data_IF_945160479183
#
_entry.id   IF_945160479183
#
_cell.length_a   1.000
_cell.length_b   1.000
_cell.length_c   1.000
_cell.angle_alpha   90.00
_cell.angle_beta   90.00
_cell.angle_gamma   90.00
#
_symmetry.space_group_name_H-M   'P 1'
#
loop_
_entity.id
_entity.type
_entity.pdbx_description
1 polymer ?
#
# COMPACT_ATOMS: atom_id res chain seq x y z
N UNK A 1 6.48 17.34 -24.84
CA UNK A 1 6.13 16.47 -23.99
C UNK A 1 5.41 15.90 -24.28
N UNK A 2 5.05 14.53 -24.04
CA UNK A 2 3.57 13.94 -24.04
C UNK A 2 2.89 14.20 -23.09
N UNK A 3 1.49 14.73 -23.27
CA UNK A 3 0.19 15.28 -22.08
C UNK A 3 0.42 14.48 -20.94
N UNK A 4 0.88 12.96 -20.78
CA UNK A 4 0.98 12.37 -19.73
C UNK A 4 2.00 12.30 -18.96
N UNK A 5 3.22 12.84 -19.67
CA UNK A 5 3.87 13.35 -19.23
C UNK A 5 4.17 14.52 -17.40
N UNK A 6 3.00 15.57 -19.00
CA UNK A 6 2.92 16.87 -18.61
C UNK A 6 2.37 16.77 -17.14
N UNK A 7 1.09 15.79 -16.87
CA UNK A 7 0.57 15.39 -16.43
C UNK A 7 1.29 14.63 -14.92
N UNK A 8 1.83 13.90 -15.19
CA UNK A 8 3.00 13.57 -14.14
C UNK A 8 3.99 14.22 -13.19
N UNK A 9 4.29 15.34 -13.80
CA UNK A 9 5.14 16.30 -13.42
C UNK A 9 4.09 17.19 -12.51
N UNK A 10 3.13 17.57 -12.83
CA UNK A 10 2.19 18.20 -12.28
C UNK A 10 1.88 17.61 -10.79
N UNK A 11 1.49 16.19 -10.78
CA UNK A 11 1.26 15.34 -9.47
C UNK A 11 2.53 15.46 -8.80
N UNK A 12 4.06 15.07 -9.25
CA UNK A 12 4.88 15.38 -8.45
C UNK A 12 4.83 16.75 -7.80
N UNK A 13 5.21 17.73 -8.82
CA UNK A 13 5.12 19.30 -7.77
C UNK A 13 4.16 19.50 -7.11
N UNK A 14 3.14 18.80 -7.25
CA UNK A 14 2.07 19.29 -6.12
C UNK A 14 1.82 18.50 -5.00
N UNK A 15 2.65 17.38 -5.29
CA UNK A 15 2.84 16.46 -4.00
C UNK A 15 3.96 16.91 -3.17
N UNK A 16 5.24 17.61 -3.77
CA UNK A 16 6.49 18.42 -3.01
C UNK A 16 5.99 19.28 -2.66
N UNK A 17 4.84 20.30 -3.01
CA UNK A 17 4.56 21.64 -2.63
C UNK A 17 3.55 21.27 -1.16
N UNK A 18 2.59 20.03 -1.35
CA UNK A 18 2.20 19.61 -0.34
C UNK A 18 2.93 19.46 0.92
N UNK A 19 4.14 19.07 0.94
CA UNK A 19 4.76 18.40 1.56
C UNK A 19 5.75 19.53 2.47
N UNK A 20 5.89 20.11 1.43
CA UNK A 20 6.48 21.81 2.21
C UNK A 20 5.76 22.39 3.20
N UNK A 21 4.42 22.03 3.17
CA UNK A 21 3.64 22.56 4.32
C UNK A 21 4.37 22.45 5.71
N UNK A 22 4.41 23.93 6.72
CA UNK A 22 5.40 23.39 7.78
C UNK A 22 4.44 22.96 8.97
N UNK A 23 2.91 23.62 8.62
CA UNK A 23 1.57 22.76 9.38
C UNK A 23 1.56 21.39 9.25
N UNK A 24 1.69 20.37 9.83
CA UNK A 24 1.81 18.82 9.97
C UNK A 24 0.17 18.42 9.55
N UNK A 25 -0.63 19.02 10.17
CA UNK A 25 -2.26 18.52 10.05
C UNK A 25 -2.54 19.25 8.55
N UNK A 26 -2.44 20.49 8.22
CA UNK A 26 -2.44 20.75 6.49
C UNK A 26 -1.56 19.90 5.86
N UNK A 27 -0.36 19.68 6.33
CA UNK A 27 0.39 18.93 5.20
C UNK A 27 -0.22 17.54 5.01
N UNK A 28 -1.02 16.86 5.92
CA UNK A 28 -1.50 15.35 5.89
C UNK A 28 -3.05 15.81 4.71
N UNK A 29 -3.62 16.80 5.61
CA UNK A 29 -5.39 17.25 4.86
C UNK A 29 -4.71 17.47 2.94
N UNK A 30 -3.62 18.00 3.03
CA UNK A 30 -3.28 18.18 1.57
C UNK A 30 -2.89 17.00 0.85
N UNK A 31 -2.04 15.96 1.45
CA UNK A 31 -1.37 15.08 0.84
C UNK A 31 -2.50 14.13 0.50
N UNK A 32 -3.82 13.67 1.54
CA UNK A 32 -4.77 13.27 1.62
C UNK A 32 -5.80 13.56 1.14
N UNK A 33 -5.73 14.76 0.26
CA UNK A 33 -6.38 15.39 -0.65
C UNK A 33 -6.10 15.34 -2.11
N UNK A 34 -4.63 15.35 -2.41
CA UNK A 34 -3.76 14.69 -3.61
C UNK A 34 -4.46 12.89 -3.92
N UNK A 35 -4.29 12.42 -2.53
CA UNK A 35 -4.86 10.87 -2.92
C UNK A 35 -6.51 10.59 -3.16
N UNK A 36 -6.88 11.79 -3.17
CA UNK A 36 -8.69 11.35 -3.20
C UNK A 36 -8.82 11.77 -4.60
N UNK A 37 -8.04 13.27 -5.54
CA UNK A 37 -7.82 13.00 -6.84
C UNK A 37 -7.37 12.10 -7.23
N UNK A 38 -6.41 11.37 -7.08
CA UNK A 38 -5.46 9.89 -7.92
C UNK A 38 -6.22 8.36 -7.65
N UNK A 39 -6.72 7.95 -6.33
CA UNK A 39 -7.52 7.25 -6.36
C UNK A 39 -8.73 6.91 -5.85
N UNK A 40 -9.56 5.76 -6.24
CA UNK A 40 -11.00 5.83 -6.76
C UNK A 40 -11.26 5.63 -5.37
N UNK A 41 -12.77 6.14 -4.37
CA UNK A 41 -13.36 6.23 -3.10
C UNK A 41 -13.18 5.12 -2.69
N UNK A 42 -13.84 3.94 -4.08
CA UNK A 42 -13.70 2.73 -3.28
C UNK A 42 -12.42 1.62 -2.21
N UNK A 43 -11.41 2.38 -3.16
CA UNK A 43 -10.03 1.54 -2.65
C UNK A 43 -9.72 2.36 -1.55
N UNK A 44 -10.03 3.61 -0.99
CA UNK A 44 -9.99 4.19 0.15
C UNK A 44 -10.24 4.02 1.82
N UNK A 45 -11.78 3.30 1.16
CA UNK A 45 -12.88 2.74 2.14
C UNK A 45 -12.37 1.85 2.64
N UNK A 46 -10.99 1.19 1.92
CA UNK A 46 -10.58 -0.33 2.73
C UNK A 46 -9.76 0.16 3.86
N UNK A 47 -9.12 1.10 3.36
CA UNK A 47 -7.95 1.71 4.30
C UNK A 47 -8.13 1.12 5.71
N UNK A 48 -9.19 1.59 6.79
CA UNK A 48 -9.31 0.74 7.91
C UNK A 48 -9.06 -0.28 8.35
N UNK A 49 -9.51 -1.11 7.56
CA UNK A 49 -9.52 -2.77 7.80
C UNK A 49 -8.45 -3.42 7.30
N UNK A 50 -7.92 -2.59 6.44
CA UNK A 50 -6.43 -2.92 5.78
C UNK A 50 -5.06 -2.44 6.76
N UNK A 51 -5.41 -1.65 7.56
CA UNK A 51 -4.79 -0.90 8.68
C UNK A 51 -4.65 -1.85 9.53
N UNK A 52 -5.40 -2.36 10.26
CA UNK A 52 -5.24 -3.64 11.24
C UNK A 52 -4.74 -5.27 10.66
N UNK A 53 -4.62 -5.17 9.13
CA UNK A 53 -3.70 -6.34 8.75
C UNK A 53 -2.42 -6.22 8.55
N UNK A 54 -2.13 -4.98 7.94
CA UNK A 54 -0.98 -4.64 7.66
C UNK A 54 0.16 -5.45 8.50
N UNK A 55 1.24 -5.14 7.77
CA UNK A 55 2.93 -5.51 8.48
C UNK A 55 2.94 -4.22 10.06
N UNK A 56 3.48 -4.92 10.91
CA UNK A 56 2.83 -4.02 12.40
C UNK A 56 4.09 -2.84 11.71
N UNK A 57 5.03 -2.97 11.72
CA UNK A 57 5.66 -1.85 11.36
C UNK A 57 5.14 -0.47 10.81
N UNK A 58 4.35 -0.92 9.50
CA UNK A 58 4.04 -0.05 8.56
C UNK A 58 2.64 0.77 8.97
N UNK A 59 1.84 0.32 10.43
CA UNK A 59 0.63 1.01 10.61
C UNK A 59 0.72 2.19 11.02
N UNK A 60 1.63 2.33 10.96
CA UNK A 60 2.14 4.02 11.54
C UNK A 60 1.82 4.94 10.54
N UNK A 61 2.38 4.34 8.95
CA UNK A 61 2.27 5.06 7.77
C UNK A 61 1.32 5.34 7.05
N UNK A 62 0.61 6.91 6.65
CA UNK A 62 -0.19 7.00 5.92
C UNK A 62 -0.44 5.69 4.89
N UNK A 63 -1.59 5.82 3.89
CA UNK A 63 -2.03 4.72 2.69
C UNK A 63 -1.06 5.36 1.86
N UNK A 64 -0.53 6.52 1.72
CA UNK A 64 0.32 7.25 0.53
C UNK A 64 1.95 6.61 1.07
N UNK A 65 1.86 6.51 2.15
CA UNK A 65 3.32 6.63 2.32
C UNK A 65 3.95 5.12 2.11
N UNK A 66 2.72 3.84 2.78
CA UNK A 66 2.69 2.39 2.46
C UNK A 66 2.63 2.53 1.00
N UNK A 67 1.98 3.23 0.32
CA UNK A 67 1.95 2.81 -1.06
C UNK A 67 3.39 3.20 -1.95
N UNK A 68 4.31 4.04 -1.35
CA UNK A 68 5.50 4.72 -1.77
C UNK A 68 6.56 3.98 -1.65
N UNK A 69 6.48 3.10 -0.43
CA UNK A 69 7.38 1.99 0.42
C UNK A 69 6.85 1.06 -0.71
N UNK A 70 5.88 0.19 -0.92
CA UNK A 70 5.49 -0.40 -1.76
C UNK A 70 5.99 -0.39 -3.08
N UNK A 71 6.05 0.87 -3.86
CA UNK A 71 6.44 1.27 -5.13
C UNK A 71 7.71 1.28 -5.20
N UNK A 72 8.70 1.38 -4.49
CA UNK A 72 10.21 1.33 -4.15
C UNK A 72 10.43 -0.38 -4.05
N UNK A 73 10.22 -0.80 -2.84
CA UNK A 73 10.04 -2.43 -2.89
C UNK A 73 10.16 -3.14 -3.76
N UNK A 74 9.07 -2.93 -5.34
CA UNK A 74 8.84 -3.45 -6.42
C UNK A 74 9.43 -3.10 -7.09
N UNK A 75 10.20 -1.95 -7.83
CA UNK A 75 10.77 -1.57 -8.22
C UNK A 75 12.25 -2.06 -7.91
N UNK A 76 12.74 -2.42 -7.06
CA UNK A 76 14.37 -3.46 -6.56
C UNK A 76 13.61 -4.88 -6.55
N UNK A 77 12.97 -4.90 -6.43
CA UNK A 77 12.45 -6.71 -6.51
C UNK A 77 12.44 -6.81 -7.76
N UNK A 78 11.55 -6.18 -8.60
CA UNK A 78 11.46 -6.17 -10.37
C UNK A 78 12.99 -6.53 -10.89
N UNK A 79 14.08 -5.95 -10.63
CA UNK A 79 15.15 -5.67 -11.24
C UNK A 79 16.29 -6.60 -10.72
N UNK A 80 16.07 -7.04 -9.44
CA UNK A 80 16.56 -8.25 -9.16
C UNK A 80 16.64 -9.34 -9.68
N UNK A 81 15.01 -9.71 -10.10
CA UNK A 81 14.96 -10.80 -10.69
C UNK A 81 14.57 -10.78 -12.06
N UNK A 82 14.43 -9.85 -13.03
CA UNK A 82 14.47 -9.17 -14.05
C UNK A 82 16.51 -10.14 -14.31
N UNK A 83 17.21 -9.15 -13.46
CA UNK A 83 18.72 -9.74 -13.56
C UNK A 83 18.95 -11.02 -13.66
N UNK A 84 18.38 -11.51 -12.67
CA UNK A 84 18.44 -12.97 -12.54
C UNK A 84 17.66 -14.34 -14.11
N UNK A 85 16.88 -13.31 -14.92
CA UNK A 85 16.21 -14.16 -15.48
C UNK A 85 17.02 -13.47 -16.94
N UNK A 86 17.76 -12.18 -17.23
CA UNK A 86 18.62 -11.96 -18.13
C UNK A 86 19.32 -11.53 -17.49
N UNK A 87 20.64 -11.78 -17.40
CA UNK A 87 22.08 -11.42 -16.89
C UNK A 87 23.34 -11.19 -17.64
N UNK A 88 22.92 -10.86 -18.98
CA UNK A 88 23.30 -10.32 -20.08
C UNK A 88 22.88 -8.82 -19.94
N UNK A 89 21.45 -8.69 -19.79
CA UNK A 89 21.07 -7.60 -19.84
C UNK A 89 21.56 -6.16 -18.87
N UNK A 90 21.53 -5.14 -19.51
CA UNK A 90 22.13 -3.33 -18.90
C UNK A 90 20.45 -3.22 -18.02
N UNK A 91 20.60 -4.00 -16.90
CA UNK A 91 19.58 -3.34 -15.65
C UNK A 91 19.93 -2.18 -15.71
N UNK A 92 20.81 -1.13 -15.45
CA UNK A 92 20.33 0.24 -15.54
C UNK A 92 19.80 1.35 -16.42
N UNK A 93 19.30 0.58 -17.20
CA UNK A 93 18.30 1.08 -18.09
C UNK A 93 17.07 1.05 -18.02
N UNK A 94 16.52 -0.22 -17.06
CA UNK A 94 15.20 -0.64 -16.94
C UNK A 94 14.53 -0.08 -16.12
N UNK A 95 13.58 0.37 -16.39
CA UNK A 95 12.36 1.32 -15.53
C UNK A 95 11.28 0.07 -15.74
N UNK A 96 10.57 -1.10 -14.50
CA UNK A 96 9.56 -1.15 -14.57
C UNK A 96 7.97 -0.40 -14.28
N UNK A 97 8.67 0.88 -13.37
CA UNK A 97 7.82 1.78 -13.41
C UNK A 97 8.42 3.01 -12.97
N UNK A 98 7.93 4.08 -12.88
CA UNK A 98 8.49 5.12 -12.04
C UNK A 98 8.58 5.19 -10.25
N UNK A 99 9.56 5.29 -9.79
CA UNK A 99 10.06 5.00 -8.70
C UNK A 99 8.89 5.69 -7.26
N UNK A 100 8.91 6.95 -8.30
CA UNK A 100 8.20 8.10 -7.66
C UNK A 100 6.50 8.03 -8.09
N UNK A 101 5.65 7.35 -7.06
CA UNK A 101 4.63 6.96 -7.13
C UNK A 101 3.56 8.12 -7.93
N UNK A 102 3.65 9.65 -7.82
CA UNK A 102 2.84 10.39 -8.28
C UNK A 102 2.92 10.35 -10.32
N UNK A 103 4.49 9.98 -10.35
CA UNK A 103 4.86 9.95 -12.00
C UNK A 103 3.93 9.36 -12.74
N UNK A 104 3.58 7.79 -11.61
CA UNK A 104 2.84 6.55 -12.54
C UNK A 104 1.59 6.86 -13.15
N UNK A 105 1.32 6.30 -14.52
CA UNK A 105 0.55 6.38 -15.19
C UNK A 105 -0.95 6.41 -14.08
N UNK A 106 -1.98 7.02 -14.26
CA UNK A 106 -3.18 6.50 -13.33
C UNK A 106 -3.95 5.42 -13.66
N UNK A 107 -3.65 4.64 -14.42
CA UNK A 107 -3.81 3.18 -14.44
C UNK A 107 -2.73 2.45 -13.39
N UNK A 108 -1.09 2.55 -13.19
CA UNK A 108 0.20 2.09 -12.78
C UNK A 108 -0.37 2.77 -11.46
N UNK A 109 -0.86 3.92 -10.94
CA UNK A 109 -0.95 4.00 -9.80
C UNK A 109 -2.26 3.31 -9.05
N UNK A 110 -3.43 2.97 -9.95
CA UNK A 110 -4.31 2.58 -9.23
C UNK A 110 -3.84 0.54 -9.01
N UNK A 111 -3.36 0.19 -10.02
CA UNK A 111 -2.33 -1.28 -9.76
C UNK A 111 -1.85 -1.20 -8.85
N UNK A 112 -0.90 -0.30 -8.42
CA UNK A 112 0.56 0.05 -7.44
C UNK A 112 -0.51 -0.01 -6.27
N UNK A 113 -1.66 0.57 -5.90
CA UNK A 113 -2.11 0.43 -4.69
C UNK A 113 -3.20 -0.25 -3.98
N UNK A 114 -3.71 -1.12 -5.46
CA UNK A 114 -4.34 -2.33 -4.94
C UNK A 114 -3.24 -3.56 -4.35
N UNK A 115 -1.83 -3.63 -5.43
CA UNK A 115 -1.03 -4.66 -5.22
C UNK A 115 -0.47 -4.48 -3.64
N UNK A 116 -0.16 -3.49 -3.66
CA UNK A 116 0.16 -2.69 -2.03
C UNK A 116 -0.95 -3.40 -1.05
N UNK A 117 -2.40 -2.70 -1.43
CA UNK A 117 -3.60 -3.47 -0.58
C UNK A 117 -3.59 -5.31 -0.20
N UNK A 118 -3.44 -5.28 -1.42
CA UNK A 118 -3.04 -7.27 -1.64
C UNK A 118 -2.19 -7.47 -0.25
N UNK A 119 -1.25 -6.74 -0.62
CA UNK A 119 0.23 -7.49 0.61
C UNK A 119 0.02 -6.67 2.18
N UNK A 120 -0.92 -5.97 2.05
CA UNK A 120 -1.56 -5.34 3.27
C UNK A 120 -2.51 -6.61 3.76
N UNK A 121 -3.18 -7.34 3.39
CA UNK A 121 -4.11 -8.31 3.55
C UNK A 121 -3.34 -9.66 4.23
N UNK A 122 -2.27 -9.41 3.77
CA UNK A 122 -1.22 -10.35 4.12
C UNK A 122 -0.24 -10.59 5.05
N UNK A 123 0.14 -9.26 5.34
CA UNK A 123 0.48 -8.79 6.63
C UNK A 123 1.99 -8.89 6.65
N UNK A 124 2.59 -8.79 5.20
CA UNK A 124 3.57 -9.65 4.95
C UNK A 124 4.84 -8.26 4.50
N UNK A 125 5.87 -7.94 4.93
CA UNK A 125 6.77 -6.97 4.95
C UNK A 125 6.92 -7.10 3.48
N UNK A 126 7.00 -5.78 2.66
CA UNK A 126 6.70 -5.67 1.16
C UNK A 126 7.56 -6.24 0.15
N UNK A 127 8.94 -6.74 0.78
CA UNK A 127 9.83 -7.53 -0.12
C UNK A 127 9.87 -8.89 0.21
N UNK A 128 9.62 -9.23 1.21
CA UNK A 128 9.07 -11.03 1.03
C UNK A 128 7.93 -11.08 0.50
N UNK A 129 6.65 -10.05 0.28
CA UNK A 129 5.56 -10.49 -0.31
C UNK A 129 5.91 -10.60 -1.89
N UNK A 130 7.15 -9.43 -2.35
CA UNK A 130 6.38 -9.44 -4.04
C UNK A 130 7.82 -10.49 -4.03
N UNK A 131 9.15 -10.54 -2.97
CA UNK A 131 9.81 -11.95 -3.97
C UNK A 131 9.05 -13.02 -3.81
N UNK A 132 8.36 -13.66 -2.95
CA UNK A 132 6.88 -14.44 -3.39
C UNK A 132 6.24 -14.60 -4.63
N UNK A 133 5.93 -13.92 -4.39
CA UNK A 133 4.54 -13.03 -6.20
C UNK A 133 5.73 -13.21 -7.29
N UNK A 134 6.78 -12.48 -7.85
CA UNK A 134 7.60 -12.51 -8.38
C UNK A 134 8.76 -13.86 -8.91
N UNK A 135 8.72 -14.31 -8.04
CA UNK A 135 9.82 -15.79 -7.91
C UNK A 135 8.91 -16.52 -8.36
N UNK A 136 7.58 -16.82 -7.38
CA UNK A 136 6.06 -18.26 -8.21
C UNK A 136 5.94 -17.77 -9.56
N UNK A 137 5.54 -16.57 -9.79
CA UNK A 137 5.25 -16.64 -11.22
C UNK A 137 6.48 -16.85 -12.19
N UNK A 138 7.92 -16.53 -12.09
CA UNK A 138 8.86 -16.80 -12.79
C UNK A 138 9.44 -18.35 -12.86
N UNK A 139 9.32 -18.78 -11.79
CA UNK A 139 9.62 -20.31 -11.35
C UNK A 139 8.81 -21.58 -11.06
N UNK A 140 7.57 -20.86 -10.88
CA UNK A 140 6.33 -21.99 -10.54
C UNK A 140 5.92 -21.63 -12.01
N UNK A 141 5.40 -20.88 -12.70
CA UNK A 141 4.39 -20.52 -13.60
C UNK A 141 5.24 -20.20 -15.18
N UNK A 142 6.64 -20.29 -14.71
CA UNK A 142 7.61 -20.16 -15.79
C UNK A 142 7.23 -18.80 -17.02
N UNK A 143 7.31 -18.09 -16.62
CA UNK A 143 7.21 -16.39 -16.81
C UNK A 143 8.18 -16.27 -17.57
N UNK A 144 8.01 -15.49 -18.71
CA UNK A 144 9.32 -14.87 -19.42
C UNK A 144 9.69 -13.55 -18.66
N UNK A 145 8.95 -12.78 -17.84
CA UNK A 145 9.05 -11.72 -17.94
C UNK A 145 8.92 -11.58 -15.75
N UNK A 146 9.30 -10.61 -15.34
CA UNK A 146 8.46 -10.11 -14.11
C UNK A 146 7.46 -9.81 -14.11
N UNK A 147 5.70 -10.12 -13.45
CA UNK A 147 4.61 -9.18 -13.66
C UNK A 147 4.71 -8.08 -13.09
N UNK A 148 3.97 -7.36 -14.03
CA UNK A 148 3.27 -5.91 -14.02
C UNK A 148 2.56 -5.50 -12.62
N UNK A 149 2.64 -4.47 -11.99
CA UNK A 149 1.97 -4.77 -10.73
C UNK A 149 0.52 -4.90 -11.11
N UNK A 150 -0.48 -4.77 -11.94
CA UNK A 150 -1.61 -5.29 -11.91
C UNK A 150 -2.07 -6.35 -12.62
N UNK A 151 -0.42 -7.49 -12.07
CA UNK A 151 -1.06 -8.79 -12.03
C UNK A 151 -0.52 -9.25 -10.63
N UNK A 152 0.09 -8.40 -10.23
CA UNK A 152 0.64 -9.02 -8.58
C UNK A 152 -0.64 -9.05 -7.70
N UNK A 153 -1.77 -8.93 -7.96
CA UNK A 153 -3.22 -9.54 -7.00
C UNK A 153 -4.16 -10.10 -7.95
N UNK A 154 -4.47 -11.38 -7.18
CA UNK A 154 -5.53 -12.13 -7.67
C UNK A 154 -5.40 -13.27 -7.30
N UNK A 155 -6.10 -14.83 -7.38
CA UNK A 155 -6.27 -15.81 -7.24
C UNK A 155 -5.06 -16.81 -6.44
N UNK A 156 -3.70 -16.30 -7.02
CA UNK A 156 -2.43 -16.88 -6.40
C UNK A 156 -1.53 -16.11 -5.60
N UNK A 157 -2.18 -14.88 -5.27
CA UNK A 157 -1.57 -14.26 -4.34
C UNK A 157 -1.57 -14.43 -2.79
N UNK A 158 -2.86 -14.96 -2.69
CA UNK A 158 -3.22 -15.63 -1.27
C UNK A 158 -1.84 -17.05 -1.51
N UNK A 159 -2.42 -17.67 -2.26
CA UNK A 159 -1.86 -19.60 -1.61
C UNK A 159 -0.32 -18.95 -1.77
N UNK A 160 0.49 -18.13 -2.45
CA UNK A 160 1.59 -17.85 -2.74
C UNK A 160 2.21 -17.28 -1.03
N UNK A 161 1.71 -16.94 -0.30
CA UNK A 161 2.22 -15.95 0.96
C UNK A 161 1.42 -16.00 2.30
N UNK A 162 0.67 -17.11 2.25
CA UNK A 162 -0.19 -17.75 3.15
C UNK A 162 0.90 -18.04 4.41
N UNK A 163 1.63 -18.63 4.54
CA UNK A 163 2.62 -19.32 5.47
C UNK A 163 4.23 -18.94 5.51
N UNK A 164 4.25 -17.08 4.59
CA UNK A 164 5.18 -16.98 4.63
C UNK A 164 5.88 -15.80 6.06
N UNK A 165 4.57 -15.53 6.79
CA UNK A 165 4.96 -14.81 7.92
C UNK A 165 5.15 -15.81 9.17
N UNK A 166 6.39 -16.26 9.31
CA UNK A 166 7.09 -16.74 10.37
C UNK A 166 7.56 -16.16 11.21
N UNK A 167 7.39 -17.28 12.63
CA UNK A 167 7.84 -16.19 13.75
C UNK A 167 9.70 -15.91 13.57
N UNK A 168 10.15 -16.76 13.24
CA UNK A 168 11.65 -16.32 12.71
C UNK A 168 11.94 -14.92 11.74
N UNK A 169 11.00 -14.58 10.35
CA UNK A 169 10.93 -13.60 9.91
C UNK A 169 10.61 -12.43 10.91
N UNK A 170 9.27 -12.52 11.48
CA UNK A 170 9.29 -11.39 13.01
C UNK A 170 10.30 -11.63 13.77
N UNK A 171 11.08 -12.04 14.26
CA UNK A 171 11.65 -12.00 15.00
C UNK A 171 13.08 -11.65 14.31
N UNK A 172 13.31 -11.37 13.06
CA UNK A 172 14.49 -10.87 12.39
C UNK A 172 14.09 -9.21 12.01
N UNK A 173 12.55 -9.12 11.92
CA UNK A 173 12.66 -7.85 11.58
C UNK A 173 11.92 -6.58 12.62
N UNK A 174 11.00 -7.69 13.68
CA UNK A 174 10.49 -6.86 14.88
C UNK A 174 11.79 -5.62 15.56
N UNK A 175 11.14 -4.45 15.74
CA UNK A 175 11.88 -3.03 16.45
C UNK A 175 13.60 -3.29 15.62
N UNK A 176 13.84 -3.59 14.34
CA UNK A 176 14.74 -3.36 14.37
C UNK A 176 15.00 -2.07 14.30
N UNK A 177 16.65 -1.71 14.25
CA UNK A 177 17.11 -0.11 14.19
C UNK A 177 16.48 0.86 13.67
N UNK A 178 16.10 1.06 12.56
CA UNK A 178 15.72 1.94 12.24
C UNK A 178 14.35 1.86 12.18
N UNK A 179 13.30 1.38 12.85
CA UNK A 179 11.99 1.25 13.62
C UNK A 179 11.14 2.15 13.91
N UNK A 180 10.01 2.56 13.92
CA UNK A 180 9.25 3.95 14.55
C UNK A 180 9.58 4.14 15.57
N UNK A 181 10.58 5.18 16.14
CA UNK A 181 10.31 5.12 17.73
C UNK A 181 9.14 5.19 18.42
N UNK A 182 7.78 4.80 18.13
CA UNK A 182 6.66 5.22 18.38
C UNK A 182 6.15 3.74 19.14
N UNK A 183 6.69 2.86 18.59
CA UNK A 183 7.01 1.19 18.74
C UNK A 183 7.70 0.84 20.10
N UNK A 184 8.32 1.60 20.75
CA UNK A 184 9.56 1.66 21.79
C UNK A 184 8.80 2.20 23.16
N UNK A 185 9.47 1.26 24.23
CA UNK A 185 8.94 1.57 25.31
C UNK A 185 9.50 3.03 25.77
N UNK A 186 9.74 4.00 25.56
CA UNK A 186 9.65 5.64 25.96
C UNK A 186 8.76 6.26 25.22
N UNK A 187 7.64 5.50 23.99
CA UNK A 187 6.80 6.45 23.78
C UNK A 187 5.67 5.87 23.75
N UNK A 188 5.67 4.73 24.40
CA UNK A 188 4.18 3.58 24.57
C UNK A 188 3.23 4.50 25.23
N UNK A 189 2.40 4.75 24.52
CA UNK A 189 0.71 4.95 25.30
C UNK A 189 -0.53 4.47 25.02
N UNK A 190 -0.17 3.63 25.22
CA UNK A 190 -1.46 1.92 25.11
C UNK A 190 -2.19 2.21 23.70
N UNK A 191 -1.85 2.46 22.71
CA UNK A 191 -2.46 2.54 21.29
C UNK A 191 -2.47 1.19 20.84
N UNK A 192 -3.79 0.79 20.01
CA UNK A 192 -4.00 -0.51 19.42
C UNK A 192 -2.42 -1.09 18.73
N UNK A 193 -2.04 0.21 18.28
CA UNK A 193 -1.07 -0.40 17.06
C UNK A 193 0.13 -0.63 17.98
N UNK A 194 0.44 -0.13 19.27
CA UNK A 194 1.51 -0.87 19.73
C UNK A 194 0.83 -1.83 20.48
N UNK A 195 0.06 -1.93 21.18
CA UNK A 195 -0.51 -3.23 21.26
C UNK A 195 -0.33 -4.41 20.97
N UNK A 196 -0.89 -4.66 19.72
CA UNK A 196 -0.16 -5.47 18.61
C UNK A 196 1.00 -6.11 18.61
N UNK A 197 2.09 -4.70 18.59
CA UNK A 197 3.32 -5.11 18.21
C UNK A 197 3.88 -5.81 19.63
N UNK A 198 3.30 -5.93 21.06
CA UNK A 198 3.12 -6.42 21.78
C UNK A 198 3.35 -8.10 21.70
N UNK A 199 1.88 -7.51 21.34
CA UNK A 199 1.39 -9.59 21.22
C UNK A 199 2.02 -10.35 19.76
N UNK A 200 2.66 -9.74 19.04
CA UNK A 200 3.48 -10.45 18.22
C UNK A 200 4.80 -10.56 18.71
N UNK A 201 5.24 -9.89 19.22
CA UNK A 201 6.76 -9.78 20.32
C UNK A 201 6.27 -11.19 21.17
N UNK A 202 5.15 -11.11 21.74
CA UNK A 202 4.57 -12.37 22.55
C UNK A 202 4.96 -13.87 21.83
N UNK A 203 4.32 -13.89 20.23
CA UNK A 203 4.40 -15.06 19.80
C UNK A 203 5.79 -15.13 19.27
N UNK A 204 6.75 -14.32 19.42
CA UNK A 204 7.90 -14.51 19.25
C UNK A 204 8.82 -15.00 19.89
N UNK A 205 9.03 -14.76 21.63
CA UNK A 205 9.83 -15.01 22.27
C UNK A 205 9.07 -16.38 23.28
N UNK A 206 7.92 -16.68 23.00
CA UNK A 206 7.19 -17.85 23.35
C UNK A 206 7.48 -18.82 22.23
N UNK A 207 7.87 -18.80 21.26
CA UNK A 207 8.09 -19.63 20.25
C UNK A 207 9.63 -19.71 19.76
N UNK A 208 10.29 -18.92 20.58
CA UNK A 208 11.61 -19.06 20.97
C UNK A 208 12.76 -20.37 21.14
N UNK A 209 13.68 -21.09 20.69
CA UNK A 209 14.06 -22.30 21.60
C UNK A 209 14.99 -21.56 22.53
N UNK A 210 15.58 -20.40 23.08
CA UNK A 210 15.38 -19.37 24.01
C UNK A 210 15.00 -18.71 24.45
N UNK A 211 13.50 -18.46 25.29
CA UNK A 211 13.10 -17.30 25.23
C UNK A 211 13.36 -16.35 26.14
N UNK A 212 14.49 -16.36 27.29
CA UNK A 212 15.13 -15.98 28.37
C UNK A 212 15.53 -14.67 27.33
N UNK A 213 16.71 -15.30 26.55
CA UNK A 213 17.38 -14.93 25.65
C UNK A 213 16.99 -13.51 24.95
N UNK A 214 15.97 -14.12 24.10
CA UNK A 214 15.10 -13.56 23.17
C UNK A 214 14.68 -12.41 23.74
N UNK A 215 13.86 -12.72 25.03
CA UNK A 215 13.19 -11.21 25.62
C UNK A 215 14.27 -10.11 26.35
N UNK A 216 15.30 -11.21 26.47
CA UNK A 216 16.44 -9.96 27.00
C UNK A 216 16.91 -9.65 25.71
N UNK A 217 16.97 -9.47 24.64
CA UNK A 217 16.85 -8.93 23.03
C UNK A 217 16.26 -7.47 23.03
N UNK A 218 14.97 -7.61 23.22
CA UNK A 218 14.01 -6.49 23.43
C UNK A 218 13.91 -5.98 24.65
N UNK A 219 14.37 -6.15 25.73
CA UNK A 219 13.92 -5.52 26.90
C UNK A 219 15.29 -4.66 27.27
N UNK A 220 16.16 -5.59 26.70
CA UNK A 220 18.07 -4.52 27.45
C UNK A 220 18.22 -4.17 26.78
N UNK A 221 18.10 -4.62 25.10
CA UNK A 221 19.03 -4.09 23.86
C UNK A 221 18.08 -3.25 23.19
N UNK A 222 16.74 -3.61 23.21
CA UNK A 222 16.31 -2.62 21.65
C UNK A 222 15.29 -2.14 22.58
N UNK A 223 15.39 -2.03 23.79
CA UNK A 223 14.14 -1.10 25.00
C UNK A 223 12.45 -1.32 24.43
N UNK A 224 12.17 -2.44 23.67
CA UNK A 224 10.87 -2.44 23.13
C UNK A 224 9.84 -2.36 23.92
N UNK A 225 10.23 -3.06 25.58
CA UNK A 225 9.36 -2.54 26.64
C UNK A 225 9.87 -2.31 27.75
N UNK A 226 9.03 -1.75 29.06
CA UNK A 226 9.24 -1.75 30.26
C UNK A 226 9.67 -2.67 31.21
N UNK A 227 10.44 -2.76 31.89
CA UNK A 227 10.36 -4.13 32.72
C UNK A 227 9.24 -4.22 33.03
N UNK A 228 8.59 -3.55 33.83
CA UNK A 228 7.33 -3.49 34.17
C UNK A 228 6.04 -4.14 33.02
N UNK A 229 5.79 -3.89 32.09
CA UNK A 229 5.12 -4.49 31.33
C UNK A 229 5.64 -5.57 30.93
N UNK A 230 6.96 -5.92 30.95
CA UNK A 230 7.75 -7.13 30.28
C UNK A 230 6.89 -8.41 31.50
N UNK A 231 6.87 -7.89 32.73
CA UNK A 231 6.33 -8.90 34.00
C UNK A 231 5.06 -9.00 33.69
N UNK A 232 4.35 -7.99 33.54
CA UNK A 232 3.16 -8.33 32.78
C UNK A 232 2.69 -9.34 31.53
N UNK A 233 3.38 -8.93 30.87
CA UNK A 233 3.28 -10.17 29.70
C UNK A 233 4.07 -11.45 29.80
N UNK A 234 5.01 -11.78 29.99
CA UNK A 234 5.50 -12.77 30.25
C UNK A 234 5.86 -13.41 31.62
N UNK A 235 5.37 -12.38 32.28
CA UNK A 235 5.74 -13.17 34.17
C UNK A 235 6.94 -12.57 34.47
N UNK A 236 7.08 -12.82 36.29
CA UNK A 236 8.07 -12.31 36.57
C UNK A 236 9.15 -13.19 36.61
N UNK A 237 9.23 -14.67 36.82
CA UNK A 237 10.35 -15.66 36.01
C UNK A 237 11.16 -15.27 35.06
N UNK A 238 10.55 -15.49 33.90
CA UNK A 238 11.09 -15.42 32.37
C UNK A 238 12.08 -14.45 32.75
N UNK A 239 11.05 -12.95 32.85
CA UNK A 239 12.04 -11.47 33.69
C UNK A 239 13.03 -11.26 33.72
N UNK A 240 13.03 -12.32 35.10
CA UNK A 240 14.69 -12.49 35.74
C UNK A 240 15.41 -13.22 35.23
N UNK A 241 15.05 -13.97 34.56
CA UNK A 241 16.05 -14.87 33.49
C UNK A 241 16.40 -14.08 32.03
N UNK A 242 15.61 -13.48 31.55
CA UNK A 242 16.26 -12.44 30.91
C UNK A 242 17.08 -11.55 30.97
N UNK A 243 17.12 -10.52 32.46
CA UNK A 243 17.97 -9.84 32.98
C UNK A 243 19.45 -10.05 33.07
N UNK A 244 19.53 -11.38 33.67
CA UNK A 244 20.54 -12.17 34.46
C UNK A 244 21.34 -12.60 33.12
N UNK A 245 20.88 -12.81 31.76
CA UNK A 245 21.58 -13.36 30.64
C UNK A 245 21.86 -11.79 29.89
N UNK A 246 21.09 -10.02 30.27
CA UNK A 246 21.11 -9.65 29.43
C UNK A 246 22.66 -9.30 29.51
N UNK A 247 23.56 -9.15 28.04
CA UNK A 247 25.01 -8.15 27.85
C UNK A 247 25.04 -7.23 26.79
N UNK A 248 24.20 -6.79 26.15
CA UNK A 248 24.11 -5.81 25.08
C UNK A 248 23.92 -4.22 25.56
N UNK A 249 24.37 -3.25 24.65
CA UNK A 249 24.38 -2.11 24.76
C UNK A 249 23.05 -1.40 24.60
N UNK A 250 22.47 -0.94 25.45
CA UNK A 250 21.01 0.14 25.12
C UNK A 250 21.13 0.60 24.01
N UNK A 251 19.71 0.80 22.82
CA UNK A 251 20.05 1.44 22.08
C UNK A 251 18.94 2.81 22.07
N UNK A 252 19.41 3.78 22.42
CA UNK A 252 18.77 5.03 22.69
C UNK A 252 17.75 5.27 21.17
N UNK A 253 16.33 5.53 21.59
CA UNK A 253 15.33 5.84 20.88
C UNK A 253 14.56 7.53 21.08
N UNK A 254 14.74 8.66 19.93
CA UNK A 254 14.90 9.87 20.24
C UNK A 254 13.53 10.48 21.28
N UNK A 255 13.72 11.81 21.10
CA UNK A 255 12.83 12.33 22.74
C UNK A 255 11.10 12.07 22.13
N UNK A 256 10.93 12.48 23.60
CA UNK A 256 9.12 12.14 24.01
C UNK A 256 8.55 13.35 23.25
N UNK A 257 8.15 13.50 22.01
CA UNK A 257 6.95 14.12 21.89
C UNK A 257 5.60 13.27 22.13
N UNK A 258 4.88 13.39 23.64
CA UNK A 258 3.78 12.85 23.69
C UNK A 258 2.47 13.90 22.82
N UNK A 259 2.35 12.81 21.63
CA UNK A 259 1.57 13.23 20.56
C UNK A 259 0.51 12.26 20.48
N UNK A 260 -1.06 12.86 20.59
CA UNK A 260 -1.96 11.78 19.57
C UNK A 260 -1.44 10.65 19.13
N UNK A 261 -1.30 9.35 19.16
CA UNK A 261 -1.12 8.81 18.13
C UNK A 261 -2.23 8.28 17.30
N UNK A 262 -1.81 8.95 15.98
CA UNK A 262 -2.85 9.03 14.94
C UNK A 262 -2.60 7.66 13.97
N UNK A 263 -3.77 6.56 13.73
CA UNK A 263 -3.19 5.67 12.84
C UNK A 263 -3.33 5.87 11.61
N UNK A 264 -2.00 5.05 11.12
CA UNK A 264 -1.81 5.06 9.77
C UNK A 264 -3.69 5.43 8.58
N UNK A 265 -4.74 4.83 8.67
CA UNK A 265 -5.73 5.22 7.76
C UNK A 265 -6.43 6.06 8.78
N UNK A 266 -6.01 6.98 9.27
CA UNK A 266 -6.57 8.32 9.56
C UNK A 266 -6.56 9.39 8.36
N UNK A 267 -8.08 9.78 8.41
CA UNK A 267 -8.94 10.38 7.53
C UNK A 267 -9.45 9.76 6.36
N UNK A 268 -9.22 8.52 6.24
CA UNK A 268 -9.92 7.17 5.69
C UNK A 268 -11.00 6.49 6.24
N UNK A 269 -12.30 6.89 6.04
CA UNK A 269 -13.18 6.40 7.25
C UNK A 269 -13.93 5.08 6.14
N UNK A 270 -14.32 3.85 6.84
CA UNK A 270 -14.82 3.01 6.25
C UNK A 270 -16.45 3.16 6.43
N UNK A 271 -17.31 3.26 5.28
CA UNK A 271 -18.27 3.45 5.45
C UNK A 271 -19.39 1.88 6.01
N UNK A 272 -19.00 0.57 6.04
CA UNK A 272 -19.46 0.24 6.65
C UNK A 272 -19.60 0.07 8.15
N UNK A 273 -20.39 -0.72 8.49
CA UNK A 273 -20.96 -0.59 9.98
C UNK A 273 -20.61 -1.59 10.95
N UNK A 274 -19.68 -2.67 10.17
CA UNK A 274 -18.37 -3.47 11.33
C UNK A 274 -17.12 -3.33 11.50
N UNK A 275 -17.10 -1.63 11.19
CA UNK A 275 -16.00 -1.35 11.14
C UNK A 275 -15.16 -1.19 12.38
N UNK A 276 -13.65 -1.09 12.44
CA UNK A 276 -12.58 -1.06 13.53
C UNK A 276 -12.92 1.14 13.42
N UNK A 277 -13.68 1.45 13.21
CA UNK A 277 -13.55 2.92 13.27
C UNK A 277 -14.42 3.27 14.32
N UNK A 278 -15.56 2.33 14.96
CA UNK A 278 -16.50 2.68 16.03
C UNK A 278 -15.94 2.55 17.21
N UNK A 279 -15.30 2.09 17.51
CA UNK A 279 -14.29 1.79 18.83
C UNK A 279 -12.63 2.58 18.46
N UNK A 280 -12.43 3.26 17.88
CA UNK A 280 -11.56 4.33 17.35
C UNK A 280 -11.44 5.52 18.49
N UNK A 281 -10.44 5.71 19.24
CA UNK A 281 -10.10 6.71 19.77
C UNK A 281 -10.31 8.04 19.69
N UNK A 282 -9.75 7.75 18.42
CA UNK A 282 -9.85 9.29 17.20
C UNK A 282 -10.81 9.50 16.09
N UNK A 283 -11.76 8.46 15.63
CA UNK A 283 -12.91 8.26 14.97
C UNK A 283 -13.85 9.68 15.25
N UNK A 284 -14.31 11.02 16.06
CA UNK A 284 -14.19 12.00 16.03
C UNK A 284 -13.53 13.29 14.82
N UNK A 285 -12.40 12.99 14.89
CA UNK A 285 -10.78 13.99 14.80
C UNK A 285 -11.00 13.63 13.06
N UNK A 286 -10.97 12.07 13.26
CA UNK A 286 -10.95 11.57 11.81
C UNK A 286 -12.14 11.82 11.06
N UNK A 287 -13.23 12.14 11.35
CA UNK A 287 -14.50 12.44 10.70
C UNK A 287 -14.36 14.14 10.28
N UNK A 288 -14.07 14.90 11.33
CA UNK A 288 -13.82 16.20 10.73
C UNK A 288 -12.74 16.22 9.61
N UNK A 289 -11.98 16.01 9.77
CA UNK A 289 -10.60 15.28 8.65
C UNK A 289 -10.93 15.14 7.53
N UNK A 290 -11.36 13.93 7.40
CA UNK A 290 -12.15 13.12 6.33
C UNK A 290 -12.77 13.94 5.61
N UNK A 291 -13.92 14.80 6.21
CA UNK A 291 -15.05 15.69 5.51
C UNK A 291 -14.56 16.87 4.82
N UNK A 292 -13.09 17.35 5.70
CA UNK A 292 -12.08 18.52 5.12
C UNK A 292 -11.26 18.52 3.53
N UNK A 293 -10.75 16.94 3.97
CA UNK A 293 -10.15 16.80 2.13
C UNK A 293 -10.96 16.41 1.59
N UNK A 294 -12.46 15.40 1.88
CA UNK A 294 -13.35 15.48 0.85
C UNK A 294 -13.63 17.15 0.05
N UNK A 295 -13.77 17.93 0.73
CA UNK A 295 -14.47 19.48 0.82
C UNK A 295 -13.46 19.90 -0.21
N UNK A 296 -11.76 19.99 -0.12
CA UNK A 296 -10.62 20.22 -0.63
C UNK A 296 -11.00 19.40 -2.42
N UNK A 297 -10.72 17.95 -2.38
CA UNK A 297 -11.24 17.51 -3.21
C UNK A 297 -12.44 18.19 -4.66
N UNK A 298 -13.77 17.91 -3.83
CA UNK A 298 -14.87 18.13 -4.69
C UNK A 298 -14.40 20.11 -5.08
N UNK A 299 -14.06 20.48 -4.30
CA UNK A 299 -13.54 22.25 -4.40
C UNK A 299 -12.54 22.28 -5.57
N UNK A 300 -11.45 21.10 -6.03
CA UNK A 300 -10.65 21.42 -6.79
C UNK A 300 -11.45 20.51 -7.76
N UNK A 301 -12.00 19.59 -7.62
CA UNK A 301 -11.93 18.59 -9.65
C UNK A 301 -13.82 18.75 -9.54
N UNK A 302 -14.52 19.13 -8.78
CA UNK A 302 -16.13 19.28 -8.90
C UNK A 302 -16.70 18.16 -9.06
N UNK A 303 -15.86 16.89 -8.34
CA UNK A 303 -16.61 15.51 -8.11
C UNK A 303 -16.10 14.59 -6.15
N UNK A 304 -16.71 13.80 -5.85
CA UNK A 304 -16.07 13.22 -4.83
C UNK A 304 -15.40 12.02 -4.84
N UNK A 305 -15.71 11.88 -6.49
CA UNK A 305 -14.59 10.59 -7.09
C UNK A 305 -14.13 11.23 -8.32
N UNK A 306 -13.41 12.12 -8.34
CA UNK A 306 -12.81 12.33 -9.52
C UNK A 306 -12.67 11.51 -10.69
N UNK A 307 -11.91 10.13 -10.15
CA UNK A 307 -11.44 8.69 -11.11
C UNK A 307 -12.38 8.20 -11.23
N UNK A 308 -13.09 7.99 -10.74
CA UNK A 308 -14.85 6.96 -10.68
C UNK A 308 -15.36 7.75 -11.75
N UNK A 309 -15.50 9.10 -11.99
CA UNK A 309 -16.76 10.44 -12.47
C UNK A 309 -15.82 10.24 -14.54
N UNK A 310 -13.95 10.46 -14.38
CA UNK A 310 -13.10 10.07 -15.57
C UNK A 310 -13.37 8.94 -16.02
N UNK A 311 -13.68 7.62 -15.56
CA UNK A 311 -13.76 6.61 -16.33
C UNK A 311 -15.15 6.73 -16.90
N UNK A 312 -15.87 6.86 -16.16
CA UNK A 312 -17.60 7.04 -16.59
C UNK A 312 -17.61 7.59 -18.10
N UNK A 313 -16.91 9.00 -17.80
CA UNK A 313 -16.88 9.61 -18.60
C UNK A 313 -15.82 8.99 -20.46
N UNK A 314 -15.00 8.53 -20.19
CA UNK A 314 -14.11 7.85 -20.88
C UNK A 314 -14.72 6.36 -21.52
N UNK A 315 -15.91 5.50 -20.68
CA UNK A 315 -16.53 4.43 -21.33
C UNK A 315 -17.67 5.12 -22.02
N UNK A 316 -18.61 6.10 -21.62
CA UNK A 316 -19.65 6.30 -22.63
C UNK A 316 -18.66 6.96 -24.14
N UNK A 317 -18.02 7.64 -23.67
CA UNK A 317 -17.28 8.35 -25.30
C UNK A 317 -16.16 6.34 -25.90
N UNK A 318 -16.16 5.92 -25.21
CA UNK A 318 -15.96 4.44 -25.93
C UNK A 318 -17.08 3.77 -26.89
N UNK A 319 -18.16 3.77 -26.07
CA UNK A 319 -19.44 3.06 -26.03
C UNK A 319 -19.98 3.85 -27.69
N UNK A 320 -20.06 5.18 -27.03
CA UNK A 320 -20.61 5.94 -28.58
C UNK A 320 -19.30 5.71 -29.57
N UNK A 321 -18.51 5.65 -30.10
CA UNK A 321 -16.96 5.42 -30.96
C UNK A 321 -17.61 4.16 -31.45
N UNK A 322 -18.05 3.02 -30.51
CA UNK A 322 -18.40 1.73 -30.90
C UNK A 322 -19.81 1.91 -31.62
N UNK A 323 -20.60 2.31 -31.12
CA UNK A 323 -21.99 2.54 -32.10
C UNK A 323 -21.95 3.44 -33.15
N UNK A 324 -21.53 4.37 -33.25
CA UNK A 324 -20.68 5.10 -34.30
C UNK A 324 -19.95 4.12 -35.47
N UNK A 325 -19.25 3.33 -35.21
CA UNK A 325 -18.52 2.48 -36.09
C UNK A 325 -19.63 1.22 -36.42
N UNK A 326 -20.62 1.06 -35.84
CA UNK A 326 -21.39 -0.15 -36.13
C UNK A 326 -22.31 0.41 -36.91
N UNK A 327 -22.77 1.46 -36.76
CA UNK A 327 -23.77 2.46 -37.66
C UNK A 327 -22.93 2.73 -39.33
N UNK A 328 -21.91 3.14 -39.20
CA UNK A 328 -20.92 2.59 -40.33
C UNK A 328 -21.16 1.77 -41.01
N UNK A 329 -20.72 0.81 -40.41
CA UNK A 329 -20.35 -0.91 -40.96
C UNK A 329 -21.96 -1.33 -41.45
N UNK A 330 -23.02 -0.86 -40.64
CA UNK A 330 -24.55 -1.18 -41.53
C UNK A 330 -24.60 -0.42 -42.62
N UNK A 331 -24.17 1.05 -42.91
CA UNK A 331 -24.68 2.19 -43.75
C UNK A 331 -23.62 1.48 -44.94
N UNK A 332 -22.58 0.66 -45.00
CA UNK A 332 -21.43 -0.09 -45.48
C UNK A 332 -22.30 -1.08 -46.56
N UNK A 333 -22.43 -1.91 -45.37
CA UNK A 333 -23.42 -2.82 -45.94
C UNK A 333 -25.12 -2.53 -46.89
N UNK A 334 -25.59 -1.80 -46.09
CA UNK A 334 -26.72 -1.47 -47.17
C UNK A 334 -26.46 -0.75 -48.65
N UNK A 335 -25.19 0.31 -48.55
CA UNK A 335 -24.60 0.47 -49.17
C UNK A 335 -24.15 -0.89 -50.88
N UNK A 336 -23.49 -1.36 -50.43
CA UNK A 336 -23.11 -2.83 -51.16
C UNK A 336 -24.03 -3.61 -51.81
N UNK A 337 -24.87 -3.98 -50.69
CA UNK A 337 -26.27 -3.99 -51.20
C UNK A 337 -27.23 -3.70 -52.30
N UNK A 338 -27.27 -2.33 -52.24
CA UNK A 338 -27.60 -1.39 -53.31
C UNK A 338 -26.70 -1.50 -55.19
N UNK A 339 -25.26 -1.27 -54.30
CA UNK A 339 -24.65 -1.53 -56.08
C UNK A 339 -24.68 -2.91 -56.59
N UNK A 340 -25.12 -4.21 -55.39
CA UNK A 340 -25.40 -5.26 -56.04
C UNK A 340 -26.34 -5.41 -56.94
N UNK A 341 -27.66 -4.82 -56.29
CA UNK A 341 -28.61 -4.67 -57.02
C UNK A 341 -29.02 -3.68 -58.09
N UNK A 342 -28.35 -2.85 -58.19
CA UNK A 342 -28.23 -2.29 -59.75
C UNK A 342 -27.40 -2.95 -60.51
N UNK A 343 -26.00 -3.65 -60.43
CA UNK A 343 -25.58 -4.62 -61.05
C UNK A 343 -26.46 -5.67 -61.85
N UNK A 344 -27.01 -6.27 -61.02
CA UNK A 344 -28.59 -7.59 -61.43
C UNK A 344 -29.20 -7.21 -62.13
N UNK A 345 -29.80 -6.11 -62.04
CA UNK A 345 -31.11 -5.21 -63.06
C UNK A 345 -29.94 -4.58 -63.84
N UNK A 346 -29.28 -4.08 -63.86
CA UNK A 346 -28.62 -3.19 -64.99
C UNK A 346 -28.01 -4.15 -66.62
N UNK A 347 -27.81 -5.40 -66.19
CA UNK A 347 -27.36 -6.78 -67.10
C UNK A 347 -28.52 -6.99 -68.14
N UNK A 348 -30.36 -6.96 -67.63
CA UNK A 348 -31.30 -7.31 -68.62
C UNK A 348 -31.75 -6.67 -69.20
N UNK A 349 -31.14 -5.13 -69.91
CA UNK A 349 -31.76 -4.33 -70.64
C UNK A 349 -30.35 -4.51 -72.38
#
# INVERSE_FOLDING_TARGET
>A
MAKNEIAALQRVRALEDARKQPDKAKRLEAEAALVGTWIERRHLEAEPELQQQAWIGYRYMTPLQRTELFVKAYHEAYIEWYARQFPEADTGKKRPINVLFPANSPGEMSALWRARQQADVVGLPYDVHLDAILGGHLINDKWQRPPRPNQLYGKLALPRTRDLLTTELIAERLYAEDWDPRFFAGQYQHDAVQNAAIQMLQQVVVAAEDPARTLGKYLCERHALTQRKAVAVFGPQLVREALLGASGVPIEHGAKERRLMVPGCFGYISLRDDASCQVCPVSEQCAVFSERVRATVVRTTGSEDPRKAWRQVKARARQQRHRDKVKRQEKIVELDALVEAERKFGEDW
#
